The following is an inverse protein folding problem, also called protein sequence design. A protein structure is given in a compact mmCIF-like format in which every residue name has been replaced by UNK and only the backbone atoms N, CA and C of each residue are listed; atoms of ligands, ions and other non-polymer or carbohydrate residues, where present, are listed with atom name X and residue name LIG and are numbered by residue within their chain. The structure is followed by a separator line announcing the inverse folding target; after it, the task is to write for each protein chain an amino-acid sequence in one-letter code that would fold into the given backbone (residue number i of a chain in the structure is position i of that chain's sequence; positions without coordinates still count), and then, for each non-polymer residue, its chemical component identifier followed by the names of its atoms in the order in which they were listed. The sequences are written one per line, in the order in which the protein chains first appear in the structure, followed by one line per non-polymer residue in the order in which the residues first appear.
data_IF_420327225962
#
_entry.id   IF_420327225962
#
_cell.length_a   1.000
_cell.length_b   1.000
_cell.length_c   1.000
_cell.angle_alpha   90.00
_cell.angle_beta   90.00
_cell.angle_gamma   90.00
#
_symmetry.space_group_name_H-M   'P 1'
#
loop_
_entity.id
_entity.type
_entity.pdbx_description
1 polymer ?
#
# COMPACT_ATOMS: atom_id res chain seq x y z
N UNK A 1 -35.70 -21.58 -119.64
CA UNK A 1 -35.67 -19.89 -120.10
C UNK A 1 -36.26 -19.49 -118.78
N UNK A 2 -34.98 -18.33 -118.15
CA UNK A 2 -35.37 -17.32 -117.56
C UNK A 2 -35.79 -16.13 -117.77
N UNK A 3 -35.69 -15.03 -117.10
CA UNK A 3 -36.09 -14.60 -115.50
C UNK A 3 -36.66 -13.77 -115.24
N UNK A 4 -37.33 -13.32 -114.23
CA UNK A 4 -37.77 -11.67 -113.64
C UNK A 4 -37.87 -11.82 -112.20
N UNK A 5 -36.77 -10.82 -112.18
CA UNK A 5 -36.58 -10.26 -110.77
C UNK A 5 -37.90 -9.56 -110.32
N UNK A 6 -38.02 -9.33 -108.72
CA UNK A 6 -38.57 -8.33 -107.98
C UNK A 6 -38.18 -8.43 -106.44
N UNK A 7 -37.39 -7.60 -106.53
CA UNK A 7 -37.08 -7.04 -104.71
C UNK A 7 -38.07 -6.82 -104.10
N UNK A 8 -38.34 -7.46 -102.83
CA UNK A 8 -38.85 -6.74 -101.42
C UNK A 8 -38.07 -7.35 -100.31
N UNK A 9 -37.41 -5.95 -99.90
CA UNK A 9 -36.99 -5.60 -98.82
C UNK A 9 -38.05 -6.17 -97.39
N UNK A 10 -37.54 -6.67 -96.55
CA UNK A 10 -38.52 -7.07 -95.72
C UNK A 10 -38.38 -6.12 -94.66
N UNK A 11 -39.05 -5.34 -94.32
CA UNK A 11 -39.43 -4.43 -93.01
C UNK A 11 -39.16 -5.03 -91.86
N UNK A 12 -38.31 -4.56 -91.51
CA UNK A 12 -37.56 -4.70 -89.61
C UNK A 12 -39.38 -4.31 -88.53
N UNK A 13 -39.44 -5.30 -88.41
CA UNK A 13 -40.92 -5.20 -87.40
C UNK A 13 -40.12 -4.56 -86.16
N UNK A 14 -39.95 -3.44 -85.81
CA UNK A 14 -39.81 -3.07 -84.76
C UNK A 14 -40.82 -3.34 -83.54
N UNK A 15 -40.41 -3.98 -82.36
CA UNK A 15 -41.54 -4.27 -81.69
C UNK A 15 -41.87 -2.58 -80.66
N UNK A 16 -43.45 -3.24 -80.56
CA UNK A 16 -43.91 -1.82 -79.66
C UNK A 16 -43.40 -1.68 -78.52
N UNK A 17 -42.93 -0.16 -78.37
CA UNK A 17 -42.36 0.42 -77.25
C UNK A 17 -43.14 0.35 -75.73
N UNK A 18 -43.41 -0.27 -74.61
CA UNK A 18 -43.84 -0.86 -73.59
C UNK A 18 -43.73 0.50 -72.84
N UNK A 19 -44.43 1.29 -72.34
CA UNK A 19 -44.71 2.36 -71.40
C UNK A 19 -43.26 1.78 -70.56
N UNK A 20 -42.29 3.12 -70.65
CA UNK A 20 -41.40 3.25 -69.81
C UNK A 20 -42.09 3.72 -68.46
N UNK A 21 -42.60 3.27 -67.64
CA UNK A 21 -42.43 3.22 -66.41
C UNK A 21 -41.17 2.99 -65.58
N UNK A 22 -40.57 3.97 -65.34
CA UNK A 22 -39.40 4.49 -64.29
C UNK A 22 -39.15 3.83 -63.28
N UNK A 23 -38.60 2.66 -62.61
CA UNK A 23 -38.64 2.10 -61.85
C UNK A 23 -38.85 3.21 -60.60
N UNK A 24 -39.29 3.46 -59.83
CA UNK A 24 -38.48 4.29 -58.16
C UNK A 24 -37.37 3.91 -58.28
N UNK A 25 -36.33 4.62 -58.44
CA UNK A 25 -35.21 4.21 -57.55
C UNK A 25 -35.32 3.89 -56.06
N UNK A 26 -35.53 2.83 -55.74
CA UNK A 26 -35.22 2.50 -53.99
C UNK A 26 -34.18 1.85 -53.88
N UNK A 27 -33.37 3.22 -53.41
CA UNK A 27 -31.95 2.95 -52.92
C UNK A 27 -32.02 1.55 -52.27
N UNK A 28 -30.85 0.44 -52.40
CA UNK A 28 -30.84 -0.83 -51.51
C UNK A 28 -31.34 -0.26 -49.82
N UNK A 29 -32.36 -0.91 -49.17
CA UNK A 29 -32.67 -0.74 -47.68
C UNK A 29 -31.01 -0.97 -47.26
N UNK A 30 -30.75 0.54 -46.92
CA UNK A 30 -29.80 0.38 -45.87
C UNK A 30 -29.80 -0.66 -44.73
N UNK A 31 -29.15 -1.39 -45.17
CA UNK A 31 -29.20 -2.39 -43.67
C UNK A 31 -28.19 -1.37 -42.63
N UNK A 32 -28.82 -0.48 -41.70
CA UNK A 32 -28.41 -0.02 -40.65
C UNK A 32 -27.65 -1.19 -40.55
N UNK A 33 -26.79 -1.63 -40.34
CA UNK A 33 -25.42 -2.57 -39.34
C UNK A 33 -26.02 -1.87 -37.70
N UNK A 34 -26.23 -2.80 -36.65
CA UNK A 34 -26.62 -2.77 -35.70
C UNK A 34 -25.19 -2.55 -34.63
N UNK A 35 -24.50 -1.95 -35.26
CA UNK A 35 -23.02 -1.50 -34.69
C UNK A 35 -22.28 -0.03 -34.06
N UNK A 36 -23.73 1.13 -34.04
CA UNK A 36 -23.23 2.18 -34.26
C UNK A 36 -23.24 2.99 -33.09
N UNK A 37 -23.68 2.47 -31.82
CA UNK A 37 -23.49 3.29 -30.37
C UNK A 37 -22.53 2.29 -29.50
N UNK A 38 -22.88 1.03 -29.42
CA UNK A 38 -22.25 0.26 -28.20
C UNK A 38 -20.78 -0.04 -28.54
N UNK A 39 -20.20 -0.65 -30.07
CA UNK A 39 -18.99 -0.53 -30.56
C UNK A 39 -18.25 0.91 -30.36
N UNK A 40 -18.35 1.95 -31.17
CA UNK A 40 -18.12 3.19 -30.89
C UNK A 40 -18.03 3.35 -29.47
N UNK A 41 -18.54 3.22 -28.42
CA UNK A 41 -18.44 3.34 -27.06
C UNK A 41 -17.65 2.67 -25.90
N UNK A 42 -17.34 1.21 -26.73
CA UNK A 42 -16.31 0.13 -26.92
C UNK A 42 -15.34 0.84 -27.15
N UNK A 43 -14.56 1.38 -27.96
CA UNK A 43 -13.82 1.62 -28.97
C UNK A 43 -13.25 2.81 -28.27
N UNK A 44 -14.31 4.20 -27.77
CA UNK A 44 -13.93 4.98 -26.91
C UNK A 44 -13.21 4.64 -25.94
N UNK A 45 -13.77 3.46 -24.85
CA UNK A 45 -13.43 3.21 -24.00
C UNK A 45 -11.52 2.32 -24.01
N UNK A 46 -11.79 1.73 -24.93
CA UNK A 46 -10.27 1.18 -25.27
C UNK A 46 -9.05 2.60 -25.64
N UNK A 47 -9.96 3.25 -26.03
CA UNK A 47 -8.68 4.21 -26.65
C UNK A 47 -8.50 5.07 -25.28
N UNK A 48 -9.52 5.54 -24.61
CA UNK A 48 -9.03 5.54 -23.37
C UNK A 48 -8.41 5.60 -22.49
N UNK A 49 -8.38 4.24 -22.19
CA UNK A 49 -7.40 3.34 -21.50
C UNK A 49 -5.92 3.66 -22.38
N UNK A 50 -6.03 3.38 -23.67
CA UNK A 50 -4.78 3.49 -24.07
C UNK A 50 -4.24 4.58 -23.88
N UNK A 51 -4.50 5.63 -23.94
CA UNK A 51 -4.46 7.20 -23.28
C UNK A 51 -3.66 7.60 -21.85
N UNK A 52 -4.53 6.79 -21.04
CA UNK A 52 -4.60 6.82 -19.65
C UNK A 52 -3.06 6.00 -19.59
N UNK A 53 -2.38 4.87 -20.00
CA UNK A 53 -1.17 4.06 -19.75
C UNK A 53 -0.08 4.45 -20.37
N UNK A 54 -0.54 5.05 -21.77
CA UNK A 54 0.75 6.65 -22.12
C UNK A 54 0.76 7.55 -21.88
N UNK A 55 -0.22 8.20 -21.28
CA UNK A 55 -0.22 9.54 -20.12
C UNK A 55 0.44 9.51 -18.73
N UNK A 56 0.29 8.14 -18.28
CA UNK A 56 0.70 7.81 -17.11
C UNK A 56 1.95 7.85 -17.02
N UNK A 57 2.68 7.06 -18.36
CA UNK A 57 3.94 6.69 -18.48
C UNK A 57 4.43 5.23 -18.21
N UNK A 58 2.97 4.47 -18.28
CA UNK A 58 2.89 2.62 -17.82
C UNK A 58 3.58 1.82 -18.65
N UNK A 59 3.13 2.44 -19.92
CA UNK A 59 3.84 1.99 -21.29
C UNK A 59 5.37 2.17 -21.23
N UNK A 60 5.75 3.07 -21.11
CA UNK A 60 7.19 3.32 -21.10
C UNK A 60 8.03 2.92 -20.23
N UNK A 61 7.79 2.93 -18.92
CA UNK A 61 8.30 2.15 -18.05
C UNK A 61 8.47 0.69 -18.23
N UNK A 62 7.13 0.22 -18.34
CA UNK A 62 7.07 -2.05 -18.89
C UNK A 62 7.86 -1.65 -19.51
N UNK A 63 8.35 -1.08 -20.83
CA UNK A 63 9.35 -0.70 -22.19
C UNK A 63 10.46 -1.00 -21.44
N UNK A 64 10.62 0.22 -21.08
CA UNK A 64 12.00 0.17 -20.06
C UNK A 64 12.60 -0.72 -19.24
N UNK A 65 11.51 -1.40 -18.54
CA UNK A 65 11.80 -2.86 -17.52
C UNK A 65 12.03 -4.04 -18.37
N UNK A 66 11.25 -4.38 -19.51
CA UNK A 66 11.58 -5.68 -20.68
C UNK A 66 12.49 -4.91 -21.88
N UNK A 67 13.29 -3.70 -22.09
CA UNK A 67 14.23 -3.77 -22.81
C UNK A 67 15.72 -4.42 -21.99
N UNK A 68 15.51 -3.45 -20.50
CA UNK A 68 16.49 -3.99 -19.16
C UNK A 68 16.73 -5.63 -19.24
N UNK A 69 15.51 -6.53 -19.20
CA UNK A 69 15.77 -7.49 -18.99
C UNK A 69 16.45 -8.35 -20.37
N UNK A 70 16.15 -7.59 -21.60
CA UNK A 70 16.50 -8.28 -22.62
C UNK A 70 17.79 -7.80 -22.81
N UNK A 71 18.70 -6.71 -22.61
CA UNK A 71 20.04 -6.77 -22.68
C UNK A 71 20.66 -7.13 -21.57
N UNK A 72 20.02 -7.73 -20.45
CA UNK A 72 20.83 -8.12 -19.53
C UNK A 72 21.83 -9.63 -20.37
N UNK A 73 22.82 -9.48 -19.84
CA UNK A 73 24.16 -10.44 -20.57
C UNK A 73 23.61 -12.00 -19.41
N UNK A 74 23.60 -11.83 -17.97
CA UNK A 74 23.11 -12.83 -17.37
C UNK A 74 21.91 -13.00 -17.24
N UNK A 75 21.12 -13.82 -17.50
CA UNK A 75 19.72 -13.98 -17.37
C UNK A 75 19.15 -13.98 -15.79
N UNK A 76 18.91 -13.71 -15.21
CA UNK A 76 18.00 -13.43 -13.75
C UNK A 76 17.24 -14.91 -14.06
N UNK A 77 17.61 -15.37 -12.92
CA UNK A 77 17.22 -16.68 -12.38
C UNK A 77 15.26 -16.54 -12.26
N UNK A 78 15.19 -15.28 -12.04
CA UNK A 78 13.29 -15.08 -11.74
C UNK A 78 13.24 -13.82 -13.03
N UNK A 79 12.65 -13.39 -14.12
CA UNK A 79 12.49 -12.79 -14.69
C UNK A 79 11.13 -11.80 -13.90
N UNK A 80 10.72 -12.56 -13.22
CA UNK A 80 9.87 -11.77 -12.72
C UNK A 80 9.71 -10.85 -11.45
N UNK A 81 10.87 -11.42 -10.54
CA UNK A 81 11.56 -10.69 -9.74
C UNK A 81 12.37 -9.33 -10.33
N UNK A 82 12.62 -9.01 -11.46
CA UNK A 82 13.92 -8.34 -11.98
C UNK A 82 12.91 -7.36 -12.85
N UNK A 83 11.89 -7.48 -13.29
CA UNK A 83 10.64 -6.33 -13.54
C UNK A 83 10.32 -6.16 -12.55
N UNK A 84 9.97 -6.91 -11.29
CA UNK A 84 9.40 -6.31 -10.13
C UNK A 84 10.34 -5.33 -9.71
N UNK A 85 11.73 -5.67 -9.62
CA UNK A 85 12.47 -4.09 -9.38
C UNK A 85 12.73 -3.37 -9.54
N UNK A 86 13.25 -3.14 -11.46
CA UNK A 86 12.28 -2.08 -12.47
C UNK A 86 11.37 -1.09 -12.33
N UNK A 87 10.42 -1.99 -11.66
CA UNK A 87 9.47 -1.22 -11.63
C UNK A 87 9.22 -0.12 -9.94
N UNK A 88 10.16 -0.91 -9.40
CA UNK A 88 10.12 -0.33 -8.09
C UNK A 88 9.30 -1.35 -6.98
N UNK A 89 9.36 -2.27 -7.30
CA UNK A 89 8.87 -3.15 -6.58
C UNK A 89 9.57 -3.74 -5.73
N UNK A 90 9.49 -4.01 -4.04
CA UNK A 90 10.85 -4.29 -3.07
C UNK A 90 11.23 -5.51 -3.42
N UNK A 91 12.48 -5.80 -3.61
CA UNK A 91 13.27 -6.82 -3.34
C UNK A 91 13.22 -8.25 -2.07
N UNK A 92 13.17 -9.09 -1.99
CA UNK A 92 12.83 -9.88 -1.37
C UNK A 92 13.87 -9.79 -0.12
N UNK A 93 15.42 -9.31 -0.64
CA UNK A 93 16.18 -8.75 0.13
C UNK A 93 15.75 -7.73 1.46
N UNK A 94 15.00 -6.74 0.96
CA UNK A 94 14.38 -5.95 1.00
C UNK A 94 13.32 -5.66 2.39
N UNK A 95 12.93 -6.75 1.80
CA UNK A 95 11.55 -7.63 2.87
C UNK A 95 12.19 -8.11 4.11
N UNK A 96 13.39 -9.13 3.99
CA UNK A 96 13.89 -9.76 4.79
C UNK A 96 15.02 -8.43 6.10
N UNK A 97 15.07 -7.75 5.09
CA UNK A 97 16.12 -7.00 5.91
C UNK A 97 15.07 -5.82 6.86
N UNK A 98 14.20 -4.91 6.38
CA UNK A 98 13.09 -4.47 7.04
C UNK A 98 11.89 -5.58 8.12
N UNK A 99 12.28 -6.77 8.05
CA UNK A 99 11.67 -7.75 8.96
C UNK A 99 12.72 -8.19 10.34
N UNK A 100 14.24 -7.99 9.48
CA UNK A 100 14.95 -8.01 11.05
C UNK A 100 15.06 -7.00 11.37
N UNK A 101 15.30 -5.72 10.90
CA UNK A 101 15.14 -4.42 11.66
C UNK A 101 13.63 -4.05 12.81
N UNK A 102 12.93 -4.52 12.22
CA UNK A 102 11.21 -4.53 12.94
C UNK A 102 11.30 -5.62 14.20
N UNK A 103 11.90 -6.81 14.27
CA UNK A 103 12.36 -7.69 15.13
C UNK A 103 13.40 -6.96 16.16
N UNK A 104 14.28 -6.12 15.70
CA UNK A 104 15.53 -5.69 16.30
C UNK A 104 14.55 -4.38 17.33
N UNK A 105 13.87 -3.76 16.57
CA UNK A 105 13.57 -2.51 16.93
C UNK A 105 12.41 -3.40 18.39
N UNK A 106 11.17 -4.23 17.98
CA UNK A 106 10.68 -4.91 19.40
C UNK A 106 11.34 -5.09 20.29
N UNK A 107 12.71 -5.59 19.78
CA UNK A 107 13.54 -6.36 21.18
C UNK A 107 13.88 -5.33 22.14
N UNK A 108 14.39 -3.89 21.18
CA UNK A 108 14.93 -2.50 22.18
C UNK A 108 13.36 -1.86 22.91
N UNK A 109 12.42 -1.95 22.03
CA UNK A 109 11.62 -1.44 22.67
C UNK A 109 10.78 -2.29 24.21
N UNK A 110 10.72 -3.29 23.99
CA UNK A 110 10.35 -4.46 25.05
C UNK A 110 11.16 -4.10 26.21
N UNK A 111 12.48 -4.21 25.81
CA UNK A 111 13.84 -4.35 27.09
C UNK A 111 14.11 -2.79 27.74
N UNK A 112 13.63 -1.63 27.10
CA UNK A 112 13.49 -0.51 27.69
C UNK A 112 12.33 -0.13 28.21
N UNK A 113 11.13 -0.70 27.88
CA UNK A 113 9.45 -0.82 28.22
C UNK A 113 9.81 -1.56 29.78
N UNK A 114 10.64 -2.39 30.43
CA UNK A 114 10.95 -3.17 31.17
C UNK A 114 11.73 -2.70 32.03
N UNK A 115 12.59 -1.86 31.22
CA UNK A 115 13.64 -0.79 32.41
C UNK A 115 12.95 0.16 32.85
N UNK A 116 11.80 0.63 32.41
CA UNK A 116 11.25 1.61 32.22
C UNK A 116 9.65 1.71 33.55
N UNK A 117 9.23 0.15 33.59
CA UNK A 117 8.58 -0.11 34.47
C UNK A 117 9.60 -0.43 35.44
N UNK A 118 10.47 -0.71 35.97
CA UNK A 118 11.33 -1.12 37.08
C UNK A 118 11.90 0.22 37.72
N UNK A 119 12.38 0.83 36.60
CA UNK A 119 12.73 2.31 37.61
C UNK A 119 11.73 2.96 37.73
N UNK A 120 10.19 3.00 37.35
CA UNK A 120 9.33 3.91 37.55
C UNK A 120 8.57 2.87 39.06
N UNK A 121 8.78 1.79 39.17
CA UNK A 121 8.37 0.99 40.46
C UNK A 121 9.23 1.26 41.87
N UNK A 122 10.69 1.41 41.50
CA UNK A 122 12.03 2.11 42.08
C UNK A 122 11.38 3.30 42.86
N UNK A 123 11.23 4.47 42.30
CA UNK A 123 10.83 5.74 42.28
C UNK A 123 9.88 5.93 43.20
N UNK A 124 8.53 5.02 42.37
CA UNK A 124 7.40 5.21 43.34
C UNK A 124 7.49 4.04 44.96
N UNK A 125 8.61 4.05 45.02
CA UNK A 125 9.14 3.29 46.78
C UNK A 125 9.60 4.11 47.34
N UNK A 126 10.32 4.74 46.75
CA UNK A 126 11.40 5.64 47.36
C UNK A 126 10.42 6.99 47.60
N UNK A 127 9.53 7.39 47.08
CA UNK A 127 8.65 8.30 47.07
C UNK A 127 7.67 7.88 48.37
N UNK A 128 7.12 6.46 48.07
CA UNK A 128 6.71 6.14 49.73
C UNK A 128 7.15 6.46 50.79
N UNK A 129 8.56 6.22 50.73
CA UNK A 129 8.96 6.05 52.01
C UNK A 129 9.75 7.50 52.39
N UNK A 130 9.92 8.61 51.58
CA UNK A 130 10.25 9.94 51.64
C UNK A 130 8.75 10.99 52.09
N UNK A 131 7.38 9.97 52.00
CA UNK A 131 6.20 10.80 52.37
C UNK A 131 5.55 10.35 53.45
N UNK A 132 6.55 9.81 54.53
CA UNK A 132 5.82 9.74 55.44
C UNK A 132 5.84 10.76 56.96
N UNK A 133 5.56 11.54 56.95
CA UNK A 133 4.89 12.40 58.35
C UNK A 133 5.12 12.06 59.41
N UNK A 134 5.31 10.73 59.98
CA UNK A 134 5.23 9.72 60.70
C UNK A 134 6.12 9.43 61.74
N UNK A 135 7.27 8.90 60.95
CA UNK A 135 8.31 8.35 61.66
C UNK A 135 8.69 9.25 63.05
N UNK A 136 8.59 10.60 62.28
CA UNK A 136 9.70 11.71 63.53
C UNK A 136 8.65 11.91 64.66
N UNK A 137 7.41 12.09 64.34
CA UNK A 137 6.19 12.59 65.42
C UNK A 137 6.00 11.37 66.67
N UNK A 138 6.33 10.15 65.99
CA UNK A 138 6.26 8.77 67.47
C UNK A 138 7.55 9.35 68.16
N UNK A 139 8.56 9.42 67.81
CA UNK A 139 10.07 9.74 68.23
C UNK A 139 10.09 11.01 69.21
N UNK A 140 9.65 11.85 68.67
CA UNK A 140 9.44 13.45 69.74
C UNK A 140 8.61 13.06 70.51
N UNK A 141 7.00 12.43 70.30
CA UNK A 141 6.16 12.08 71.66
C UNK A 141 6.36 11.61 73.08
N UNK A 142 7.30 10.08 72.34
CA UNK A 142 7.63 9.24 73.40
C UNK A 142 8.91 9.87 74.43
N UNK A 143 9.68 10.89 73.92
CA UNK A 143 11.10 11.73 74.64
C UNK A 143 10.11 12.74 75.34
N UNK A 144 8.73 13.38 75.35
CA UNK A 144 8.43 14.56 75.97
C UNK A 144 7.42 14.21 76.68
N UNK A 145 7.57 12.64 76.99
CA UNK A 145 6.76 12.41 78.37
C UNK A 145 8.01 12.04 79.28
N UNK A 146 9.70 12.27 79.46
CA UNK A 146 10.12 11.76 80.06
C UNK A 146 10.94 12.76 80.82
N UNK A 147 10.13 13.83 81.35
CA UNK A 147 10.45 15.01 82.16
C UNK A 147 10.32 14.40 83.93
N UNK A 148 9.20 13.51 84.21
CA UNK A 148 8.99 13.23 85.77
C UNK A 148 9.30 11.92 85.90
N UNK A 149 9.90 11.28 85.89
CA UNK A 149 10.30 9.55 86.35
C UNK A 149 12.41 10.13 86.42
N UNK A 150 12.68 11.57 87.02
CA UNK A 150 13.87 11.61 87.22
C UNK A 150 13.54 11.49 89.08
N UNK A 151 13.33 10.36 89.57
CA UNK A 151 13.27 9.76 91.09
C UNK A 151 14.67 8.87 91.54
N UNK A 152 15.45 8.14 90.36
CA UNK A 152 16.32 7.57 90.67
C UNK A 152 17.37 7.28 90.46
N UNK A 153 18.59 7.53 90.95
CA UNK A 153 19.51 7.25 91.55
C UNK A 153 20.66 6.48 90.26
N UNK A 154 20.62 6.81 89.09
CA UNK A 154 21.72 6.11 88.19
C UNK A 154 23.58 5.90 88.19
N UNK A 155 23.94 5.72 89.32
CA UNK A 155 25.68 5.53 89.30
C UNK A 155 26.27 4.49 88.36
N UNK A 156 25.37 4.34 86.57
CA UNK A 156 25.76 3.28 86.13
C UNK A 156 25.81 3.85 84.45
N UNK A 157 26.62 4.84 84.46
CA UNK A 157 26.48 5.71 82.82
C UNK A 157 27.80 5.52 82.02
N UNK A 158 29.01 4.60 82.81
CA UNK A 158 30.00 4.44 82.36
C UNK A 158 30.52 2.76 81.74
N UNK A 159 29.34 1.97 81.11
CA UNK A 159 29.62 1.04 80.65
C UNK A 159 29.07 0.59 79.07
N UNK A 160 27.80 1.74 78.46
CA UNK A 160 28.01 1.93 77.39
C UNK A 160 28.27 2.53 76.19
N UNK A 161 29.06 3.62 76.79
CA UNK A 161 30.13 3.92 75.70
C UNK A 161 31.60 3.61 75.17
N UNK A 162 31.82 1.86 75.70
CA UNK A 162 33.45 1.01 75.86
C UNK A 162 33.17 0.57 74.44
N UNK A 163 31.98 -0.21 73.98
CA UNK A 163 31.21 -0.67 72.66
C UNK A 163 31.53 -0.27 71.31
N UNK A 164 31.62 1.12 71.57
CA UNK A 164 31.54 2.21 70.08
C UNK A 164 32.90 2.24 69.50
N UNK A 165 34.26 1.58 70.10
CA UNK A 165 35.06 1.83 69.72
C UNK A 165 36.23 0.97 69.33
N UNK A 166 35.73 -0.50 68.47
CA UNK A 166 36.03 -1.28 67.66
C UNK A 166 35.97 -1.22 65.94
#
# INVERSE_FOLDING_TARGET
RGPTSSTQVGRSVQPPALPRHSPPTKAPPQICYPGSATEMDREAKKEGFRKYLESSGVLDTLTKALVALYEENDKPSSAVEFVQQKLGGPSISDYEKLKAEKLDLQLKYNELLETHKETSRQVNMLSCLQNTPNAIKEYRLCNATLPIYMGVSVSASNAYLDIIKL
#
